data_IF_382541006918
#
_entry.id   IF_382541006918
#
_cell.length_a   1.000
_cell.length_b   1.000
_cell.length_c   1.000
_cell.angle_alpha   90.00
_cell.angle_beta   90.00
_cell.angle_gamma   90.00
#
_symmetry.space_group_name_H-M   'P 1'
#
loop_
_entity.id
_entity.type
_entity.pdbx_description
1 polymer ?
#
# COMPACT_ATOMS: atom_id res chain seq x y z
N UNK A 1 36.34 -7.37 -9.99
CA UNK A 1 35.83 -7.53 -8.72
C UNK A 1 34.81 -6.87 -8.16
N UNK A 2 34.58 -5.21 -8.59
CA UNK A 2 33.06 -4.66 -8.70
C UNK A 2 32.27 -4.92 -10.15
N UNK A 3 33.08 -5.47 -11.09
CA UNK A 3 32.32 -5.18 -12.28
C UNK A 3 31.40 -6.93 -12.96
N UNK A 4 32.51 -8.01 -11.94
CA UNK A 4 31.80 -9.47 -12.29
C UNK A 4 30.41 -9.16 -11.18
N UNK A 5 30.94 -8.74 -10.37
CA UNK A 5 29.48 -9.49 -9.17
C UNK A 5 28.43 -7.81 -9.93
N UNK A 6 28.44 -6.90 -10.87
CA UNK A 6 27.46 -6.84 -11.22
C UNK A 6 27.06 -7.06 -12.58
N UNK A 7 27.67 -8.20 -13.14
CA UNK A 7 27.49 -8.96 -13.84
C UNK A 7 26.94 -10.25 -13.69
N UNK A 8 27.04 -10.56 -12.77
CA UNK A 8 26.34 -11.56 -12.27
C UNK A 8 25.10 -11.38 -11.52
N UNK A 9 24.89 -10.19 -10.94
CA UNK A 9 23.59 -9.36 -10.54
C UNK A 9 22.86 -9.58 -11.76
N UNK A 10 22.94 -8.76 -12.82
CA UNK A 10 22.49 -8.26 -13.58
C UNK A 10 21.66 -9.85 -14.76
N UNK A 11 23.13 -10.88 -14.53
CA UNK A 11 22.26 -12.19 -15.43
C UNK A 11 21.22 -13.40 -14.45
N UNK A 12 21.38 -12.57 -13.16
CA UNK A 12 20.09 -13.13 -12.34
C UNK A 12 19.00 -12.65 -12.31
N UNK A 13 19.59 -10.80 -12.44
CA UNK A 13 17.63 -10.47 -12.88
C UNK A 13 17.20 -10.59 -14.38
N UNK A 14 17.96 -10.94 -15.23
CA UNK A 14 17.76 -11.25 -16.26
C UNK A 14 16.61 -12.09 -16.40
N UNK A 15 17.40 -13.73 -15.90
CA UNK A 15 16.98 -14.90 -15.71
C UNK A 15 15.28 -14.82 -15.36
N UNK A 16 15.36 -14.04 -13.69
CA UNK A 16 14.09 -13.90 -13.05
C UNK A 16 13.63 -13.22 -14.07
N UNK A 17 13.79 -12.54 -14.76
CA UNK A 17 12.53 -11.81 -15.65
C UNK A 17 12.25 -12.60 -16.82
N UNK A 18 13.05 -13.63 -17.29
CA UNK A 18 12.57 -14.52 -18.52
C UNK A 18 11.85 -15.37 -17.79
N UNK A 19 12.08 -16.69 -16.85
CA UNK A 19 11.37 -17.50 -16.22
C UNK A 19 10.47 -17.58 -15.13
N UNK A 20 10.79 -16.19 -14.35
CA UNK A 20 9.64 -15.68 -12.88
C UNK A 20 9.82 -16.49 -11.84
N UNK A 21 10.50 -17.60 -11.76
CA UNK A 21 11.36 -18.04 -10.47
C UNK A 21 11.94 -17.13 -9.67
N UNK A 22 11.84 -16.41 -8.38
CA UNK A 22 12.78 -16.31 -7.90
C UNK A 22 13.65 -17.63 -6.71
N UNK A 23 14.93 -16.81 -6.74
CA UNK A 23 15.74 -17.74 -5.32
C UNK A 23 15.16 -17.41 -4.28
N UNK A 24 15.02 -18.82 -3.13
CA UNK A 24 14.25 -18.92 -2.22
C UNK A 24 14.81 -17.49 -1.13
N UNK A 25 16.39 -17.56 -1.41
CA UNK A 25 16.39 -16.30 -0.53
C UNK A 25 16.46 -14.77 -0.62
N UNK A 26 15.84 -14.40 -1.52
CA UNK A 26 15.49 -13.35 -2.13
C UNK A 26 14.06 -13.35 -1.71
N UNK A 27 13.23 -14.71 -1.16
CA UNK A 27 11.63 -14.55 -0.46
C UNK A 27 11.76 -14.13 1.39
N UNK A 28 12.83 -14.25 1.57
CA UNK A 28 13.16 -14.47 3.16
C UNK A 28 13.28 -13.25 3.61
N UNK A 29 12.55 -12.75 4.87
CA UNK A 29 13.29 -11.41 5.61
C UNK A 29 13.12 -11.57 6.95
N UNK A 30 13.82 -11.39 7.28
CA UNK A 30 14.02 -10.69 9.21
C UNK A 30 13.22 -9.47 9.33
N UNK A 31 12.95 -9.81 10.45
CA UNK A 31 11.47 -8.74 10.83
C UNK A 31 12.28 -8.05 12.44
N UNK A 32 12.49 -7.16 12.59
CA UNK A 32 12.82 -6.25 13.57
C UNK A 32 11.64 -5.31 14.41
N UNK A 33 11.58 -5.64 15.86
CA UNK A 33 10.24 -5.20 16.07
C UNK A 33 10.82 -3.78 16.99
N UNK A 34 10.43 -3.42 16.63
CA UNK A 34 10.82 -1.83 17.16
C UNK A 34 9.47 -1.17 18.13
N UNK A 35 9.98 -1.14 19.10
CA UNK A 35 8.90 -0.38 20.28
C UNK A 35 8.43 1.13 20.13
N UNK A 36 6.93 1.18 20.40
CA UNK A 36 6.60 2.51 20.06
C UNK A 36 6.28 3.14 21.37
N UNK A 37 6.24 4.14 21.34
CA UNK A 37 5.83 4.11 23.14
C UNK A 37 4.50 3.89 23.75
N UNK A 38 4.66 3.16 25.05
CA UNK A 38 3.53 2.19 25.71
C UNK A 38 4.01 1.13 26.24
N UNK A 39 3.10 0.06 26.17
CA UNK A 39 3.04 -0.77 27.38
C UNK A 39 4.18 -1.61 26.11
N UNK A 40 5.10 -1.80 26.53
CA UNK A 40 5.97 -3.20 25.52
C UNK A 40 5.71 -4.61 25.58
N UNK A 41 4.54 -5.20 26.63
CA UNK A 41 4.03 -6.08 26.87
C UNK A 41 2.67 -6.49 25.51
N UNK A 42 2.66 -5.16 25.14
CA UNK A 42 1.53 -5.15 24.15
C UNK A 42 2.09 -5.50 22.69
N UNK A 43 1.81 -6.29 21.85
CA UNK A 43 1.98 -6.21 20.67
C UNK A 43 1.20 -5.49 19.72
N UNK A 44 0.83 -4.63 20.12
CA UNK A 44 0.28 -3.75 18.92
C UNK A 44 1.19 -2.59 19.24
N UNK A 45 1.77 -2.69 20.44
CA UNK A 45 2.67 -1.67 20.31
C UNK A 45 4.64 -1.70 19.89
N UNK A 46 4.12 -1.92 18.84
CA UNK A 46 5.44 -2.52 17.81
C UNK A 46 5.58 -2.36 16.30
N UNK A 47 6.17 -1.59 16.22
CA UNK A 47 6.48 -1.27 14.42
C UNK A 47 7.51 -2.00 14.15
N UNK A 48 7.25 -3.23 13.03
CA UNK A 48 7.94 -4.22 12.28
C UNK A 48 9.22 -3.24 11.32
N UNK A 49 10.30 -3.34 11.08
CA UNK A 49 10.76 -3.14 10.03
C UNK A 49 11.33 -4.21 9.75
N UNK A 50 11.10 -4.77 8.34
CA UNK A 50 11.50 -5.86 7.46
C UNK A 50 13.33 -5.20 6.84
N UNK A 51 13.88 -6.59 7.24
CA UNK A 51 15.17 -6.95 6.48
C UNK A 51 15.33 -7.52 5.33
N UNK A 52 15.41 -7.08 4.08
CA UNK A 52 15.61 -8.28 2.82
C UNK A 52 16.83 -8.52 2.03
N UNK A 53 17.21 -9.25 1.52
CA UNK A 53 18.68 -9.20 0.79
C UNK A 53 18.48 -8.55 -0.04
N UNK A 54 20.12 -7.74 0.03
CA UNK A 54 20.50 -6.08 -0.76
C UNK A 54 20.81 -6.43 -2.39
N UNK A 55 20.46 -7.74 -2.54
CA UNK A 55 20.58 -8.30 -4.28
C UNK A 55 19.02 -8.40 -4.62
N UNK A 56 18.23 -9.00 -3.74
CA UNK A 56 16.43 -8.62 -4.39
C UNK A 56 16.06 -7.10 -4.49
N UNK A 57 16.68 -6.08 -3.63
CA UNK A 57 16.08 -4.65 -3.66
C UNK A 57 16.46 -3.97 -5.14
N UNK A 58 17.50 -4.57 -5.82
CA UNK A 58 17.79 -4.38 -7.55
C UNK A 58 17.15 -4.73 -8.07
N UNK A 59 16.30 -5.92 -7.93
CA UNK A 59 15.22 -6.20 -8.84
C UNK A 59 14.12 -6.14 -8.63
N UNK A 60 13.75 -5.59 -7.10
CA UNK A 60 12.41 -4.66 -6.90
C UNK A 60 12.58 -3.52 -7.37
N UNK A 61 13.55 -2.55 -7.11
CA UNK A 61 13.49 -1.50 -7.82
C UNK A 61 13.74 -1.45 -9.26
N UNK A 62 14.03 -2.56 -9.99
CA UNK A 62 13.30 -2.77 -11.22
C UNK A 62 11.80 -2.87 -11.75
N UNK A 63 11.21 -3.84 -11.24
CA UNK A 63 9.93 -3.64 -10.76
C UNK A 63 8.98 -2.44 -10.25
N UNK A 64 9.67 -1.67 -9.61
CA UNK A 64 8.87 -0.69 -9.03
C UNK A 64 8.87 0.30 -10.13
N UNK A 65 9.94 0.72 -10.97
CA UNK A 65 9.85 1.44 -11.93
C UNK A 65 9.48 1.12 -12.84
N UNK A 66 8.84 0.10 -13.29
CA UNK A 66 7.93 -0.36 -14.28
C UNK A 66 6.23 -0.39 -14.01
N UNK A 67 6.23 -0.54 -12.57
CA UNK A 67 4.90 -0.54 -12.07
C UNK A 67 4.38 1.04 -11.87
N UNK A 68 5.28 2.01 -11.67
CA UNK A 68 5.17 3.68 -11.58
C UNK A 68 4.75 4.13 -12.48
N UNK A 69 4.73 3.57 -13.61
CA UNK A 69 4.28 4.10 -14.81
C UNK A 69 2.45 3.70 -14.85
N UNK A 70 1.96 2.70 -14.00
CA UNK A 70 0.96 2.02 -14.27
C UNK A 70 0.07 3.12 -12.97
N UNK A 71 0.63 2.98 -11.82
CA UNK A 71 0.39 3.75 -10.50
C UNK A 71 0.53 5.20 -11.12
N UNK A 72 1.58 6.40 -11.81
CA UNK A 72 1.10 7.61 -12.47
C UNK A 72 -0.35 7.52 -13.01
N UNK A 73 -0.85 6.47 -14.13
CA UNK A 73 -1.94 6.49 -14.67
C UNK A 73 -3.16 6.27 -14.05
N UNK A 74 -3.03 5.23 -13.10
CA UNK A 74 -4.41 4.83 -12.29
C UNK A 74 -4.64 5.41 -11.14
N UNK A 75 -3.68 6.45 -10.33
CA UNK A 75 -4.16 6.57 -9.12
C UNK A 75 -4.48 8.28 -9.89
N UNK A 76 -5.52 8.71 -8.81
CA UNK A 76 -6.12 10.27 -9.35
C UNK A 76 -5.35 11.79 -8.39
N UNK A 77 -5.33 12.35 -8.75
CA UNK A 77 -4.28 13.70 -8.62
C UNK A 77 -4.82 13.98 -6.83
N UNK A 78 -6.09 13.38 -6.68
CA UNK A 78 -6.42 13.63 -5.27
C UNK A 78 -5.57 13.08 -4.72
N UNK A 79 -5.12 11.56 -4.97
CA UNK A 79 -4.38 10.97 -3.88
C UNK A 79 -2.89 10.98 -3.83
N UNK A 80 -2.73 11.54 -3.00
CA UNK A 80 -1.40 11.93 -2.08
C UNK A 80 -0.03 10.96 -1.15
N UNK A 81 -1.13 9.63 -0.77
CA UNK A 81 -0.56 9.02 0.19
C UNK A 81 0.62 8.63 -1.17
N UNK A 82 1.64 8.23 -0.21
CA UNK A 82 2.89 7.31 -0.68
C UNK A 82 3.26 7.84 -1.89
N UNK A 83 3.30 8.81 -2.48
CA UNK A 83 3.62 9.88 -3.97
C UNK A 83 4.74 10.58 -4.05
N UNK A 84 5.70 10.11 -4.56
CA UNK A 84 6.62 11.14 -4.68
C UNK A 84 6.08 12.70 -5.30
N UNK A 85 6.90 13.83 -4.29
CA UNK A 85 6.35 15.26 -5.11
C UNK A 85 5.14 15.46 -4.15
N UNK A 86 4.09 14.95 -3.24
CA UNK A 86 3.21 14.92 -2.50
C UNK A 86 2.98 14.82 -1.60
N UNK A 87 3.20 16.11 -0.88
CA UNK A 87 3.09 16.34 1.05
C UNK A 87 1.95 16.31 1.52
N UNK A 88 2.23 16.35 2.83
CA UNK A 88 1.42 16.39 4.40
C UNK A 88 0.89 17.82 4.06
N UNK A 89 1.75 18.51 3.63
CA UNK A 89 1.58 20.44 3.49
C UNK A 89 0.43 21.12 2.74
N UNK A 90 0.80 19.79 1.23
CA UNK A 90 -0.59 20.23 0.44
C UNK A 90 -1.49 19.81 0.65
N UNK A 91 -1.55 18.52 1.50
CA UNK A 91 -2.77 18.10 1.41
C UNK A 91 -4.05 18.68 2.66
N UNK A 92 -2.81 19.49 4.10
CA UNK A 92 -2.94 20.71 4.68
C UNK A 92 -3.62 21.79 3.82
N UNK A 93 -3.35 22.65 3.31
CA UNK A 93 -3.29 23.32 2.38
C UNK A 93 -4.95 23.33 1.33
N UNK A 94 -4.90 22.33 0.24
CA UNK A 94 -6.24 21.80 0.04
C UNK A 94 -7.76 21.61 1.13
N UNK A 95 -7.22 21.09 2.25
CA UNK A 95 -8.23 21.28 3.40
C UNK A 95 -8.36 22.62 3.92
N UNK A 96 -7.75 23.45 4.31
CA UNK A 96 -7.65 24.90 4.38
C UNK A 96 -8.20 25.75 3.35
N UNK A 97 -7.91 25.35 1.70
CA UNK A 97 -8.28 25.92 1.01
C UNK A 97 -10.26 25.88 0.79
N UNK A 98 -10.61 24.32 1.48
CA UNK A 98 -11.63 24.11 0.85
C UNK A 98 -12.70 24.90 1.85
N UNK A 99 -12.08 24.47 3.22
CA UNK A 99 -12.71 24.87 4.05
C UNK A 99 -13.06 26.69 4.05
N UNK A 100 -12.21 27.37 4.08
CA UNK A 100 -12.49 29.01 3.29
C UNK A 100 -13.49 29.18 2.12
N UNK A 101 -13.44 28.34 1.55
CA UNK A 101 -14.54 27.89 0.23
C UNK A 101 -15.86 27.80 0.39
N UNK A 102 -15.60 27.04 1.78
CA UNK A 102 -17.24 26.68 2.08
C UNK A 102 -18.21 28.24 3.37
N UNK A 103 -16.77 28.67 4.12
CA UNK A 103 -17.44 29.81 4.66
C UNK A 103 -17.60 31.11 3.54
N UNK A 104 -16.86 31.29 2.60
CA UNK A 104 -17.02 32.43 1.57
C UNK A 104 -18.38 32.22 1.14
N UNK A 105 -18.71 30.71 0.80
CA UNK A 105 -20.30 30.32 0.01
C UNK A 105 -21.27 30.03 1.17
N UNK A 106 -20.98 30.35 2.62
CA UNK A 106 -21.86 30.14 3.61
C UNK A 106 -22.79 28.27 3.45
N UNK A 107 -22.02 27.40 3.29
CA UNK A 107 -22.35 25.93 2.90
C UNK A 107 -21.56 25.42 4.06
N UNK A 108 -22.11 23.72 5.15
CA UNK A 108 -21.88 23.24 5.78
C UNK A 108 -20.73 22.16 5.13
N UNK A 109 -19.72 21.85 5.57
CA UNK A 109 -18.85 20.70 5.20
C UNK A 109 -18.78 20.33 6.29
N UNK A 110 -18.36 18.42 6.15
CA UNK A 110 -18.28 17.50 6.98
C UNK A 110 -17.17 16.67 6.55
N UNK A 111 -16.58 16.53 7.70
CA UNK A 111 -15.05 15.88 7.08
C UNK A 111 -15.09 14.38 8.26
N UNK A 112 -14.88 12.94 7.45
CA UNK A 112 -14.78 11.86 7.76
C UNK A 112 -13.21 11.52 7.90
N UNK A 113 -13.03 11.68 8.97
CA UNK A 113 -11.40 10.69 9.26
C UNK A 113 -11.21 8.99 8.92
N UNK A 114 -10.85 8.20 8.35
CA UNK A 114 -10.45 7.12 8.46
C UNK A 114 -9.36 6.56 8.91
N UNK A 115 -8.85 6.11 10.04
CA UNK A 115 -7.26 5.17 10.30
C UNK A 115 -7.46 4.54 9.99
N UNK A 116 -6.96 3.42 9.98
CA UNK A 116 -6.42 2.34 9.62
C UNK A 116 -5.08 1.80 10.00
N UNK A 117 -5.08 1.90 11.14
CA UNK A 117 -3.41 1.00 12.10
C UNK A 117 -2.63 -0.39 11.36
N UNK A 118 -3.35 -0.76 10.18
CA UNK A 118 -2.52 -1.82 9.70
C UNK A 118 -3.04 -2.34 8.32
N UNK A 119 -3.08 -1.29 7.59
CA UNK A 119 -3.37 -1.18 6.11
C UNK A 119 -2.54 -2.24 5.41
N UNK A 120 -1.45 -1.76 5.82
CA UNK A 120 -0.58 -2.89 5.03
C UNK A 120 -0.39 -4.23 5.03
N UNK A 121 -1.02 -4.76 6.37
CA UNK A 121 -0.85 -6.29 7.12
C UNK A 121 -2.29 -6.76 6.42
N UNK A 122 -3.27 -6.38 5.67
CA UNK A 122 -4.55 -6.58 5.44
C UNK A 122 -4.60 -6.71 3.85
N UNK A 123 -3.66 -6.46 3.24
CA UNK A 123 -3.57 -6.83 1.64
C UNK A 123 -3.38 -8.56 1.65
N UNK A 124 -4.31 -8.64 1.15
CA UNK A 124 -4.75 -10.61 0.73
C UNK A 124 -4.01 -10.70 -0.72
N UNK A 125 -3.19 -11.68 -0.06
CA UNK A 125 -2.15 -12.24 -1.49
C UNK A 125 -2.92 -12.48 -2.87
N UNK A 126 -4.04 -12.94 -2.34
CA UNK A 126 -4.83 -13.18 -3.67
C UNK A 126 -5.82 -12.55 -4.36
N UNK A 127 -5.75 -11.44 -3.92
CA UNK A 127 -6.70 -10.18 -4.32
C UNK A 127 -6.00 -9.18 -5.43
N UNK A 128 -4.60 -8.75 -4.89
CA UNK A 128 -4.34 -7.82 -5.57
C UNK A 128 -3.84 -8.14 -7.18
N UNK A 129 -3.37 -9.75 -7.34
CA UNK A 129 -3.09 -9.85 -9.18
C UNK A 129 -4.13 -9.95 -9.80
N UNK A 130 -5.60 -9.98 -9.48
CA UNK A 130 -6.68 -9.65 -10.37
C UNK A 130 -7.03 -8.28 -10.42
N UNK A 131 -6.85 -7.71 -9.41
CA UNK A 131 -6.73 -6.18 -9.39
C UNK A 131 -5.56 -5.47 -10.21
N UNK A 132 -4.48 -5.90 -10.24
CA UNK A 132 -3.24 -5.59 -11.16
C UNK A 132 -3.74 -5.60 -12.50
N UNK A 133 -4.24 -7.11 -13.06
CA UNK A 133 -4.85 -7.38 -14.46
C UNK A 133 -6.08 -6.47 -14.82
N UNK A 134 -6.67 -5.96 -14.23
CA UNK A 134 -8.12 -5.13 -14.29
C UNK A 134 -7.85 -3.93 -14.57
N UNK A 135 -6.69 -3.40 -14.05
CA UNK A 135 -5.87 -1.74 -14.38
C UNK A 135 -4.54 -2.09 -15.21
N UNK A 136 -4.92 -3.01 -16.30
CA UNK A 136 -4.37 -3.18 -17.33
C UNK A 136 -2.58 -3.59 -17.17
N UNK A 137 -2.39 -3.80 -15.70
CA UNK A 137 -0.67 -4.26 -15.90
C UNK A 137 -0.65 -5.86 -16.25
N UNK A 138 0.34 -5.78 -17.10
CA UNK A 138 0.70 -7.09 -18.09
C UNK A 138 0.67 -8.34 -17.17
N UNK A 139 0.63 -9.37 -17.81
CA UNK A 139 0.46 -10.75 -17.02
C UNK A 139 1.95 -11.27 -16.81
N UNK A 140 2.85 -10.91 -17.68
CA UNK A 140 4.33 -11.17 -17.33
C UNK A 140 4.83 -10.45 -15.72
N UNK A 141 4.51 -9.17 -15.95
CA UNK A 141 4.53 -8.33 -14.23
C UNK A 141 3.88 -8.85 -13.02
N UNK A 142 2.57 -9.12 -13.50
CA UNK A 142 1.30 -9.35 -12.63
C UNK A 142 2.13 -11.25 -11.87
N UNK A 143 2.51 -12.04 -12.58
CA UNK A 143 2.88 -13.41 -12.41
C UNK A 143 4.68 -13.10 -11.71
N UNK A 144 5.72 -12.16 -12.17
CA UNK A 144 6.26 -11.64 -11.61
C UNK A 144 6.22 -10.94 -10.12
N UNK A 145 5.13 -10.24 -9.78
CA UNK A 145 4.88 -10.06 -8.16
C UNK A 145 4.34 -11.52 -7.54
N UNK A 146 3.78 -12.31 -8.25
CA UNK A 146 2.40 -13.09 -7.79
C UNK A 146 3.49 -14.19 -7.23
N UNK A 147 4.69 -14.31 -8.15
CA UNK A 147 5.63 -15.22 -7.90
C UNK A 147 6.47 -14.86 -6.54
N UNK A 148 6.65 -13.76 -6.29
CA UNK A 148 7.66 -13.27 -5.26
C UNK A 148 6.83 -12.95 -4.11
N UNK A 149 5.50 -13.25 -4.00
CA UNK A 149 4.71 -13.15 -3.18
C UNK A 149 4.70 -14.54 -2.11
N UNK A 150 4.10 -15.22 -3.30
CA UNK A 150 4.08 -16.92 -3.02
C UNK A 150 5.17 -17.51 -2.51
N UNK A 151 4.89 -18.35 -1.23
CA UNK A 151 6.18 -18.93 -0.35
C UNK A 151 6.81 -17.61 0.07
N UNK A 152 6.69 -16.48 0.55
CA UNK A 152 7.95 -15.59 1.33
C UNK A 152 7.79 -16.14 2.41
N UNK A 153 9.18 -16.04 3.12
CA UNK A 153 8.75 -16.39 4.71
C UNK A 153 9.88 -15.13 5.61
N UNK A 154 9.06 -15.52 6.86
CA UNK A 154 9.86 -14.49 7.57
C UNK A 154 10.38 -14.69 8.70
N UNK A 155 11.43 -14.38 9.50
CA UNK A 155 11.84 -14.97 10.66
C UNK A 155 11.65 -13.55 11.36
N UNK A 156 12.06 -13.63 13.18
CA UNK A 156 12.02 -12.31 13.80
C UNK A 156 12.79 -11.81 14.70
N UNK A 157 13.94 -10.91 14.67
CA UNK A 157 14.68 -10.89 15.39
C UNK A 157 14.38 -9.65 16.66
N UNK A 158 15.25 -10.98 17.56
CA UNK A 158 14.77 -10.12 19.06
C UNK A 158 16.56 -10.00 19.68
N UNK A 159 16.39 -8.65 20.69
CA UNK A 159 17.74 -9.02 21.87
C UNK A 159 17.77 -10.83 22.15
N UNK A 160 16.79 -11.19 22.30
CA UNK A 160 16.73 -12.67 22.92
C UNK A 160 17.23 -13.88 22.08
N UNK A 161 17.78 -12.88 20.57
CA UNK A 161 17.62 -14.34 19.77
C UNK A 161 16.36 -14.67 18.32
N UNK A 162 16.59 -15.22 17.23
CA UNK A 162 15.73 -15.50 16.03
C UNK A 162 14.87 -16.52 16.20
N UNK A 163 13.42 -16.68 15.84
CA UNK A 163 12.87 -17.46 16.15
C UNK A 163 12.98 -18.06 14.85
N UNK A 164 12.18 -19.11 14.60
CA UNK A 164 12.42 -19.99 13.14
C UNK A 164 11.47 -19.68 12.43
N UNK A 165 11.42 -19.94 10.75
CA UNK A 165 11.30 -19.59 9.81
C UNK A 165 9.53 -19.39 9.85
N UNK A 166 8.65 -19.00 9.45
CA UNK A 166 7.33 -19.42 9.36
C UNK A 166 7.02 -18.13 7.70
N UNK A 167 6.07 -19.12 7.25
CA UNK A 167 5.14 -18.47 6.27
C UNK A 167 4.48 -17.03 6.11
N UNK A 168 4.97 -15.66 5.34
CA UNK A 168 3.78 -15.07 5.08
C UNK A 168 2.46 -15.56 4.14
N UNK A 169 1.30 -15.24 4.60
CA UNK A 169 0.32 -15.40 3.63
C UNK A 169 -0.42 -14.43 3.45
N UNK A 170 -0.49 -13.33 3.86
CA UNK A 170 -1.00 -11.54 3.83
C UNK A 170 -0.38 -10.61 3.95
N UNK A 171 -0.84 -9.56 3.87
CA UNK A 171 -0.05 -8.04 3.96
C UNK A 171 0.99 -7.67 2.46
N UNK A 172 1.69 -6.52 2.93
CA UNK A 172 2.52 -6.23 2.03
C UNK A 172 3.70 -5.97 2.82
N UNK A 173 5.17 -6.29 3.21
CA UNK A 173 5.91 -6.12 3.67
C UNK A 173 6.51 -4.23 3.85
N UNK A 174 6.35 -3.94 5.06
CA UNK A 174 6.91 -2.47 5.57
C UNK A 174 8.26 -2.63 5.32
N UNK A 175 8.72 -1.67 4.57
CA UNK A 175 9.72 -0.79 4.09
C UNK A 175 10.51 -1.67 2.75
N UNK A 176 9.54 -2.51 2.22
CA UNK A 176 9.93 -3.23 1.09
C UNK A 176 9.00 -1.47 -0.12
N UNK A 177 10.15 -1.73 -1.52
CA UNK A 177 10.13 -0.57 -1.92
C UNK A 177 9.11 -0.69 -2.69
N UNK A 178 8.25 -1.89 -3.10
CA UNK A 178 6.93 -2.59 -3.56
C UNK A 178 5.84 -1.99 -3.48
N UNK A 179 6.15 -2.33 -1.21
CA UNK A 179 4.46 -1.75 -1.14
C UNK A 179 4.22 -0.81 -0.98
N UNK A 180 4.22 0.64 -1.17
CA UNK A 180 3.49 1.79 -1.57
C UNK A 180 3.36 1.82 -3.07
N UNK A 181 3.70 1.17 -4.00
CA UNK A 181 2.44 0.80 -5.17
C UNK A 181 1.89 -0.07 -5.15
N UNK A 182 1.73 -0.99 -4.83
CA UNK A 182 1.00 -2.07 -4.61
C UNK A 182 -0.27 -2.05 -3.52
N UNK A 183 0.45 -1.30 -2.38
CA UNK A 183 -0.80 -0.78 -1.57
C UNK A 183 -1.63 0.33 -2.11
N UNK A 184 -1.11 1.38 -2.64
CA UNK A 184 -1.67 2.26 -3.72
C UNK A 184 -3.02 2.07 -5.06
N UNK A 185 -2.25 1.00 -5.34
CA UNK A 185 -3.09 0.75 -6.26
C UNK A 185 -4.35 -0.35 -6.09
N UNK A 186 -4.06 -1.32 -4.69
CA UNK A 186 -4.81 -1.85 -4.30
C UNK A 186 -6.12 -1.12 -3.54
N UNK A 187 -5.49 -0.06 -2.76
CA UNK A 187 -6.47 1.04 -2.02
C UNK A 187 -7.47 2.02 -2.98
N UNK A 188 -6.53 2.23 -4.44
CA UNK A 188 -7.63 2.95 -5.30
C UNK A 188 -8.69 1.95 -5.59
N UNK A 189 -8.02 0.98 -6.13
CA UNK A 189 -9.46 -0.22 -6.54
C UNK A 189 -10.65 -0.06 -5.73
N UNK A 190 -10.10 -0.29 -4.43
CA UNK A 190 -11.17 -0.41 -3.25
C UNK A 190 -11.75 0.68 -3.17
N UNK A 191 -11.59 2.31 -2.86
CA UNK A 191 -12.14 3.21 -3.29
C UNK A 191 -13.39 3.18 -4.29
N UNK A 192 -12.52 3.03 -5.49
CA UNK A 192 -13.32 2.80 -7.08
C UNK A 192 -14.66 1.77 -6.77
N UNK A 193 -14.74 0.57 -5.92
CA UNK A 193 -15.50 -0.31 -5.57
C UNK A 193 -15.93 0.33 -5.13
N UNK A 194 -15.94 1.53 -4.15
CA UNK A 194 -17.12 1.42 -3.03
C UNK A 194 -17.75 1.60 -3.09
N UNK A 195 -18.23 2.64 -4.27
CA UNK A 195 -19.10 3.04 -4.44
C UNK A 195 -19.60 4.75 -4.05
N UNK A 196 -18.45 5.06 -3.41
CA UNK A 196 -18.37 6.61 -2.81
C UNK A 196 -18.03 7.55 -4.71
N UNK A 197 -18.73 7.19 -5.81
CA UNK A 197 -18.49 8.07 -6.57
C UNK A 197 -19.48 9.49 -6.12
N UNK A 198 -18.80 10.59 -6.85
CA UNK A 198 -19.52 11.87 -6.76
C UNK A 198 -20.79 12.11 -7.02
N UNK A 199 -21.23 11.24 -8.16
CA UNK A 199 -22.57 11.33 -8.80
C UNK A 199 -23.40 10.86 -7.48
N UNK A 200 -23.34 10.10 -6.34
CA UNK A 200 -24.22 9.42 -5.40
C UNK A 200 -24.23 10.64 -4.32
N UNK A 201 -23.26 12.19 -4.21
CA UNK A 201 -23.44 12.81 -3.04
C UNK A 201 -24.06 13.70 -3.84
N UNK A 202 -24.11 13.95 -5.07
CA UNK A 202 -24.67 15.05 -5.71
C UNK A 202 -26.11 14.98 -5.50
N UNK A 203 -26.99 14.04 -5.29
CA UNK A 203 -28.43 13.81 -4.79
C UNK A 203 -29.09 13.83 -3.49
N UNK A 204 -27.98 14.25 -2.65
CA UNK A 204 -28.32 14.97 -1.35
C UNK A 204 -28.35 16.52 -1.59
N UNK A 205 -29.53 17.39 -1.42
CA UNK A 205 -30.06 18.48 -0.82
C UNK A 205 -29.03 19.70 -1.89
N UNK A 206 -28.94 20.72 -2.95
CA UNK A 206 -28.39 21.42 -3.33
C UNK A 206 -27.94 22.18 -1.97
N UNK A 207 -26.68 22.31 -2.02
CA UNK A 207 -25.85 22.73 -0.91
C UNK A 207 -24.82 22.15 -0.04
N UNK A 208 -24.90 20.55 0.13
CA UNK A 208 -23.66 20.03 0.61
C UNK A 208 -22.11 19.54 -0.55
N UNK A 209 -21.55 19.88 0.11
CA UNK A 209 -19.96 19.74 -0.72
C UNK A 209 -19.31 18.51 0.37
N UNK A 210 -19.49 17.25 -0.49
CA UNK A 210 -18.40 16.27 0.61
C UNK A 210 -17.24 15.89 -0.49
N UNK A 211 -16.52 15.66 0.49
CA UNK A 211 -14.96 15.74 -0.19
C UNK A 211 -14.82 14.61 0.63
N UNK A 212 -14.29 13.70 -0.56
CA UNK A 212 -13.33 11.86 0.16
C UNK A 212 -11.90 12.53 -0.25
N UNK A 213 -11.26 12.88 1.34
CA UNK A 213 -9.60 12.76 0.82
C UNK A 213 -9.08 11.34 1.36
N UNK A 214 -8.50 10.81 0.49
CA UNK A 214 -8.42 9.34 0.44
C UNK A 214 -6.83 8.96 1.58
N UNK A 215 -7.60 8.90 2.29
CA UNK A 215 -6.51 7.95 3.10
C UNK A 215 -6.73 6.99 3.70
N UNK A 216 -6.60 6.10 3.52
CA UNK A 216 -6.52 3.97 3.62
C UNK A 216 -7.78 4.06 4.12
N UNK A 217 -8.64 3.10 3.33
CA UNK A 217 -9.81 2.49 4.46
C UNK A 217 -9.14 0.89 3.93
N UNK A 218 -9.73 0.35 5.05
CA UNK A 218 -10.11 -1.23 5.63
C UNK A 218 -11.34 -1.86 5.17
N UNK A 219 -11.77 -2.69 4.39
CA UNK A 219 -12.85 -3.17 4.19
C UNK A 219 -13.84 -2.73 5.48
N UNK A 220 -13.44 -3.52 6.70
CA UNK A 220 -14.01 -4.16 8.01
C UNK A 220 -14.87 -2.47 8.35
N UNK A 221 -14.47 -1.14 8.04
CA UNK A 221 -14.65 -0.17 8.65
C UNK A 221 -16.12 0.34 7.87
N UNK A 222 -15.91 -0.11 6.58
CA UNK A 222 -17.20 0.25 5.51
C UNK A 222 -18.74 0.00 6.14
N UNK A 223 -18.52 -1.56 6.69
CA UNK A 223 -20.01 -1.95 6.94
C UNK A 223 -20.43 -1.65 8.34
N UNK A 224 -19.30 -0.35 9.19
CA UNK A 224 -19.62 0.07 10.20
C UNK A 224 -19.99 1.75 9.94
N UNK A 225 -19.69 2.19 8.60
CA UNK A 225 -20.10 3.47 8.33
C UNK A 225 -21.65 3.06 7.86
N UNK A 226 -21.81 2.59 6.72
CA UNK A 226 -23.25 1.64 6.31
C UNK A 226 -23.94 1.78 7.35
N UNK A 227 -24.18 1.09 8.56
CA UNK A 227 -24.89 1.21 9.44
C UNK A 227 -25.05 2.34 10.11
N UNK A 228 -24.34 3.01 10.66
CA UNK A 228 -24.97 4.75 11.10
C UNK A 228 -25.62 5.63 10.14
N UNK A 229 -25.41 5.20 8.97
CA UNK A 229 -25.89 6.17 8.06
C UNK A 229 -27.43 5.84 7.95
N UNK A 230 -27.78 4.92 8.34
CA UNK A 230 -29.33 3.88 8.65
C UNK A 230 -30.02 4.66 9.99
N UNK A 231 -29.78 5.02 10.58
CA UNK A 231 -29.82 4.99 11.71
C UNK A 231 -30.20 6.66 12.02
N UNK A 232 -30.15 7.40 11.64
CA UNK A 232 -30.49 8.98 11.55
C UNK A 232 -31.67 8.72 10.85
#
# INVERSE_FOLDING_TARGET
MKDDAVKVLQSICQQIWKTQPWPQDWKRSVCIPIPKKGNAKERSNYHTIVLISHASKVMLKILQARLQQYVNRELPDIQAGLRKGRGTRDQIANICWILEKAREFQKNIYFCFIDDSKAFYCVDHNKPWKILKEMGITDHLTCLLRNLYAGQEATVRTVHGTTDWFQIGKGVSQGCILSPCLFNLYAEYIMRNAGLEEAQLESRSPGEISITSDMQMTPPLWQKVKRNSKAS
#
